data_IF_872519481283
#
_entry.id   IF_872519481283
#
_cell.length_a   1.000
_cell.length_b   1.000
_cell.length_c   1.000
_cell.angle_alpha   90.00
_cell.angle_beta   90.00
_cell.angle_gamma   90.00
#
_symmetry.space_group_name_H-M   'P 1'
#
loop_
_entity.id
_entity.type
_entity.pdbx_description
1 polymer ?
#
# COMPACT_ATOMS: atom_id res chain seq x y z
N UNK A 1 6.24 6.73 -7.03
CA UNK A 1 6.12 5.50 -7.69
C UNK A 1 4.40 5.06 -7.97
N UNK A 2 3.97 4.99 -8.48
CA UNK A 2 2.73 4.31 -8.63
C UNK A 2 2.11 2.75 -8.46
N UNK A 3 1.35 2.84 -7.69
CA UNK A 3 1.39 0.78 -7.22
C UNK A 3 -0.21 0.38 -6.82
N UNK A 4 -0.15 -0.40 -7.64
CA UNK A 4 -1.74 -1.25 -7.40
C UNK A 4 -1.64 -2.22 -6.75
N UNK A 5 -2.48 -2.00 -5.80
CA UNK A 5 -2.23 -3.24 -4.51
C UNK A 5 -3.99 -3.15 -3.93
N UNK A 6 -4.01 -4.39 -3.33
CA UNK A 6 -5.18 -5.19 -2.59
C UNK A 6 -5.37 -4.57 -1.23
N UNK A 7 -5.86 -3.92 -0.26
CA UNK A 7 -5.87 -4.42 0.89
C UNK A 7 -6.72 -5.25 1.50
N UNK A 8 -5.31 -5.80 2.18
CA UNK A 8 -5.31 -7.12 2.52
C UNK A 8 -5.72 -7.23 4.42
N UNK A 9 -5.07 -5.89 5.53
CA UNK A 9 -5.47 -5.91 7.00
C UNK A 9 -5.46 -4.47 6.90
N UNK A 10 -6.39 -3.92 7.44
CA UNK A 10 -6.31 -1.94 7.88
C UNK A 10 -6.20 -2.38 9.68
N UNK A 11 -4.58 -1.33 9.63
CA UNK A 11 -4.57 -1.22 11.43
C UNK A 11 -4.76 0.32 11.74
N UNK A 12 -4.48 0.92 12.69
CA UNK A 12 -4.57 2.11 12.96
C UNK A 12 -3.42 3.12 12.12
N UNK A 13 -2.36 2.33 12.47
CA UNK A 13 -0.90 3.19 11.69
C UNK A 13 -0.80 2.84 10.15
N UNK A 14 -0.62 1.42 10.26
CA UNK A 14 -0.32 0.66 8.82
C UNK A 14 -1.62 -0.16 8.24
N UNK A 15 -1.29 -0.57 6.85
CA UNK A 15 -1.76 -1.39 6.43
C UNK A 15 -1.34 -2.23 5.82
N UNK A 16 -1.63 -3.42 5.24
CA UNK A 16 -1.42 -4.52 4.78
C UNK A 16 -1.64 -4.80 3.16
N UNK A 17 -0.91 -4.51 2.06
CA UNK A 17 -0.85 -4.27 0.61
C UNK A 17 -0.32 -5.58 0.36
N UNK A 18 -1.61 -6.29 -0.68
CA UNK A 18 -0.92 -7.20 -1.65
C UNK A 18 -0.79 -6.62 -3.49
N UNK A 19 0.45 -6.59 -3.47
CA UNK A 19 1.07 -6.11 -4.97
C UNK A 19 2.00 -7.18 -5.57
N UNK A 20 1.12 -7.71 -6.72
CA UNK A 20 1.81 -8.65 -6.97
C UNK A 20 1.93 -9.97 -6.06
N UNK A 21 2.45 -10.88 -5.94
CA UNK A 21 2.59 -11.93 -5.03
C UNK A 21 3.45 -11.07 -2.94
N UNK A 22 3.90 -9.99 -3.58
CA UNK A 22 4.35 -9.35 -2.12
C UNK A 22 3.24 -8.85 -1.33
N UNK A 23 3.08 -9.16 -0.24
CA UNK A 23 2.53 -8.14 0.98
C UNK A 23 3.16 -7.55 2.17
N UNK A 24 3.29 -6.35 1.77
CA UNK A 24 3.99 -5.28 2.63
C UNK A 24 3.34 -4.90 3.83
N UNK A 25 3.58 -4.28 4.55
CA UNK A 25 3.29 -3.71 5.45
C UNK A 25 3.54 -2.11 5.15
N UNK A 26 2.52 -1.54 5.07
CA UNK A 26 3.21 -0.07 4.67
C UNK A 26 2.45 0.93 5.12
N UNK A 27 2.86 1.72 6.23
CA UNK A 27 2.51 3.29 6.79
C UNK A 27 1.93 3.79 6.51
N UNK A 28 0.24 4.10 6.87
CA UNK A 28 -1.00 5.12 6.30
C UNK A 28 -0.01 6.67 6.05
N UNK A 29 1.02 7.04 6.49
CA UNK A 29 1.95 8.35 6.04
C UNK A 29 2.21 8.07 4.60
N UNK A 30 2.96 6.67 4.40
CA UNK A 30 3.54 7.02 3.27
C UNK A 30 2.99 6.73 2.04
N UNK A 31 1.32 6.37 2.05
CA UNK A 31 0.42 6.21 1.20
C UNK A 31 -0.29 7.75 0.96
N UNK A 32 -0.14 8.38 -0.22
CA UNK A 32 -0.77 9.07 -0.74
C UNK A 32 -1.55 8.61 -1.53
N UNK A 33 -2.74 8.46 -0.85
CA UNK A 33 -4.42 7.97 -0.85
C UNK A 33 -4.95 9.27 -1.99
N UNK A 34 -5.58 8.75 -3.26
CA UNK A 34 -6.29 9.74 -3.86
C UNK A 34 -7.93 8.70 -3.22
N UNK A 35 -8.17 9.47 -2.35
CA UNK A 35 -9.50 9.65 -1.79
C UNK A 35 -10.55 8.17 -2.32
N UNK A 36 -10.99 7.62 -0.46
CA UNK A 36 -11.93 6.83 -0.59
C UNK A 36 -10.94 5.32 0.30
N UNK A 37 -11.54 4.98 1.67
CA UNK A 37 -11.01 4.52 2.84
C UNK A 37 -10.91 3.14 2.59
N UNK A 38 -9.83 3.29 3.04
CA UNK A 38 -8.98 1.74 2.91
C UNK A 38 -9.77 0.38 3.69
N UNK A 39 -10.09 0.03 2.71
CA UNK A 39 -11.31 -1.15 3.17
C UNK A 39 -11.13 -2.44 2.56
N UNK A 40 -10.46 -3.15 3.63
CA UNK A 40 -9.84 -4.34 3.40
C UNK A 40 -10.92 -5.14 2.10
N UNK A 41 -10.29 -5.70 1.35
CA UNK A 41 -10.85 -6.54 -0.02
C UNK A 41 -10.46 -5.57 -1.28
N UNK A 42 -10.55 -3.87 -0.58
CA UNK A 42 -10.16 -2.90 -1.54
C UNK A 42 -9.26 -3.18 -2.70
N UNK A 43 -9.32 -3.16 -4.05
CA UNK A 43 -8.43 -2.85 -5.04
C UNK A 43 -7.66 -0.77 -4.52
N UNK A 44 -6.95 -0.59 -4.17
CA UNK A 44 -6.31 0.48 -4.40
C UNK A 44 -5.08 1.01 -5.28
N UNK A 45 -4.91 2.12 -5.76
CA UNK A 45 -3.49 2.79 -5.68
C UNK A 45 -3.04 3.71 -5.27
N UNK A 46 -1.74 3.40 -4.81
CA UNK A 46 -0.83 3.96 -3.65
C UNK A 46 0.55 4.67 -4.09
N UNK A 47 0.60 5.84 -4.34
CA UNK A 47 1.89 6.48 -4.60
C UNK A 47 2.97 6.22 -3.41
N UNK A 48 4.13 5.05 -3.73
CA UNK A 48 5.15 4.92 -3.06
C UNK A 48 5.80 5.80 -2.60
N UNK A 49 7.43 6.04 -2.31
CA UNK A 49 8.34 6.98 -2.34
C UNK A 49 9.27 6.00 -2.80
N UNK A 50 10.27 6.28 -3.96
CA UNK A 50 10.99 5.06 -4.65
C UNK A 50 11.94 4.09 -3.30
N UNK A 51 12.55 4.76 -2.19
CA UNK A 51 13.19 4.41 -1.31
C UNK A 51 11.98 3.61 -0.83
N UNK A 52 10.86 3.48 -0.78
CA UNK A 52 9.80 2.48 0.01
C UNK A 52 9.64 1.28 -0.89
N UNK A 53 9.38 1.92 -2.06
CA UNK A 53 9.41 0.77 -2.86
C UNK A 53 10.38 -0.19 -3.17
N UNK A 54 11.91 0.34 -3.38
CA UNK A 54 12.68 -0.29 -2.80
C UNK A 54 12.87 -1.63 -1.96
N UNK A 55 12.89 -0.29 -1.16
CA UNK A 55 12.89 -1.29 0.65
C UNK A 55 11.62 -2.54 0.72
N UNK A 56 10.78 -2.13 -0.03
CA UNK A 56 9.95 -3.37 0.09
C UNK A 56 9.92 -4.50 -1.14
N UNK A 57 11.06 -3.92 -2.18
CA UNK A 57 11.05 -5.09 -3.30
C UNK A 57 10.06 -4.98 -4.21
N UNK A 58 8.75 -3.46 -4.33
CA UNK A 58 8.47 -3.77 -5.10
C UNK A 58 8.04 -2.49 -6.33
N UNK A 59 10.14 -2.16 -6.35
CA UNK A 59 9.97 -1.50 -7.33
C UNK A 59 10.96 -2.02 -8.21
#
# INVERSE_FOLDING_TARGET
MRVTGRVLVVRRHSIRLQVGEKRPWLPKGALTLQKGEYAVGATIEVSLSKKLAEYKGLA
#
